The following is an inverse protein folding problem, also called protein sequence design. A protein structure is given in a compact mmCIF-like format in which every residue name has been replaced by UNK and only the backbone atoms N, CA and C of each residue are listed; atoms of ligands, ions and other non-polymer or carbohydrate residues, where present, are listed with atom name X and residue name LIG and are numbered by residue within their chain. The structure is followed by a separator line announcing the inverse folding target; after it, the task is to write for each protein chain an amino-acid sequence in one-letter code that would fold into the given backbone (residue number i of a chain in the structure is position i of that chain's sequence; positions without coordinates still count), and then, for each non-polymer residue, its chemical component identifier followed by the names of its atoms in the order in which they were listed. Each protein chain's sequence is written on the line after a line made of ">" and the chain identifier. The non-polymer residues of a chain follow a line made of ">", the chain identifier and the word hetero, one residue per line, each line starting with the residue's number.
data_IF_925676397475
#
_entry.id   IF_925676397475
#
_cell.length_a   1.000
_cell.length_b   1.000
_cell.length_c   1.000
_cell.angle_alpha   90.00
_cell.angle_beta   90.00
_cell.angle_gamma   90.00
#
_symmetry.space_group_name_H-M   'P 1'
#
loop_
_entity.id
_entity.type
_entity.pdbx_description
1 polymer ?
#
# COMPACT_ATOMS: atom_id res chain seq x y z
N UNK A 1 14.19 21.82 20.26
CA UNK A 1 12.92 21.72 21.17
C UNK A 1 12.49 20.26 21.32
N UNK A 2 12.50 19.75 22.32
CA UNK A 2 11.79 18.33 22.62
C UNK A 2 10.44 18.04 22.16
N UNK A 3 10.36 17.07 20.83
CA UNK A 3 8.94 16.53 20.43
C UNK A 3 8.24 16.29 21.44
N UNK A 4 7.03 17.09 21.91
CA UNK A 4 6.26 16.12 22.95
C UNK A 4 5.66 14.83 22.31
N UNK A 5 6.17 13.79 23.24
CA UNK A 5 5.41 12.75 22.76
C UNK A 5 3.82 12.89 22.45
N UNK A 6 3.48 11.96 21.00
CA UNK A 6 2.25 12.79 21.11
C UNK A 6 1.61 11.23 21.73
N UNK A 7 0.46 11.49 22.88
CA UNK A 7 -0.06 10.17 23.31
C UNK A 7 -0.89 9.78 22.71
N UNK A 8 -1.04 8.39 22.59
CA UNK A 8 -2.15 8.03 21.97
C UNK A 8 -3.80 8.50 22.66
N UNK A 9 -4.87 8.58 21.70
CA UNK A 9 -5.94 8.65 22.07
C UNK A 9 -6.68 7.94 23.23
N UNK A 10 -7.53 8.41 24.18
CA UNK A 10 -7.94 7.80 25.21
C UNK A 10 -9.36 6.62 25.10
N UNK A 11 -9.59 7.06 23.94
CA UNK A 11 -10.77 6.17 23.22
C UNK A 11 -10.09 4.77 22.71
N UNK A 12 -9.18 5.36 21.92
CA UNK A 12 -8.18 4.30 21.14
C UNK A 12 -7.81 3.16 22.23
N UNK A 13 -6.94 3.90 23.26
CA UNK A 13 -6.73 3.06 24.54
C UNK A 13 -7.72 2.08 25.40
N UNK A 14 -8.85 2.62 25.58
CA UNK A 14 -9.61 2.26 25.99
C UNK A 14 -10.19 1.11 25.08
N UNK A 15 -10.63 1.24 23.58
CA UNK A 15 -11.22 0.43 22.72
C UNK A 15 -10.40 -1.09 22.94
N UNK A 16 -8.81 -0.84 22.42
CA UNK A 16 -7.98 -1.93 22.29
C UNK A 16 -7.36 -2.59 23.29
N UNK A 17 -7.87 -1.92 24.90
CA UNK A 17 -8.13 -2.70 26.35
C UNK A 17 -9.02 -3.48 26.19
N UNK A 18 -9.85 -3.32 25.98
CA UNK A 18 -11.01 -4.17 26.17
C UNK A 18 -10.97 -5.43 24.77
N UNK A 19 -10.27 -5.44 24.04
CA UNK A 19 -10.76 -5.89 22.41
C UNK A 19 -9.47 -7.07 22.90
N UNK A 20 -8.19 -6.61 23.31
CA UNK A 20 -6.82 -7.39 23.33
C UNK A 20 -6.66 -8.33 25.06
N UNK A 21 -7.40 -7.56 25.79
CA UNK A 21 -6.84 -8.08 27.32
C UNK A 21 -6.04 -7.82 27.55
N UNK A 22 -5.11 -8.93 27.98
CA UNK A 22 -3.70 -9.10 28.54
C UNK A 22 -2.85 -8.94 27.79
N UNK A 23 -3.09 -8.76 26.17
CA UNK A 23 -1.75 -8.50 25.30
C UNK A 23 -1.84 -7.02 24.92
N UNK A 24 -2.76 -6.33 25.56
CA UNK A 24 -3.15 -4.69 25.15
C UNK A 24 -1.49 -3.65 25.65
N UNK A 25 -1.07 -4.66 26.64
CA UNK A 25 0.23 -3.90 27.35
C UNK A 25 1.30 -3.91 25.89
N UNK A 26 1.73 -4.67 25.59
CA UNK A 26 2.30 -5.02 25.08
C UNK A 26 2.24 -4.74 23.36
N UNK A 27 0.89 -4.52 23.25
CA UNK A 27 0.40 -3.48 21.91
C UNK A 27 0.62 -2.34 21.96
N UNK A 28 0.60 -1.72 23.03
CA UNK A 28 0.75 -0.35 23.28
C UNK A 28 2.05 0.15 23.18
N UNK A 29 2.95 -0.73 23.68
CA UNK A 29 4.22 -0.79 23.93
C UNK A 29 4.87 -0.45 22.97
N UNK A 30 4.57 -1.93 21.94
CA UNK A 30 5.45 -1.12 20.77
C UNK A 30 5.03 0.27 20.00
N UNK A 31 3.24 0.02 20.07
CA UNK A 31 3.24 1.67 19.22
C UNK A 31 3.99 2.56 19.91
N UNK A 32 4.30 2.41 20.86
CA UNK A 32 4.75 4.27 21.51
C UNK A 32 5.92 4.18 21.22
N UNK A 33 6.48 2.88 21.74
CA UNK A 33 8.37 2.84 21.71
C UNK A 33 9.06 1.90 20.40
N UNK A 34 7.89 1.18 19.37
CA UNK A 34 8.39 0.53 18.62
C UNK A 34 8.90 1.26 17.27
N UNK A 35 10.67 0.79 17.31
CA UNK A 35 11.15 1.29 16.10
C UNK A 35 10.85 1.12 14.73
N UNK A 36 10.51 2.05 13.93
CA UNK A 36 9.85 2.07 12.49
C UNK A 36 11.13 1.65 11.90
N UNK A 37 11.10 0.40 11.08
CA UNK A 37 11.89 -0.37 9.91
C UNK A 37 11.66 0.31 8.83
N UNK A 38 12.71 1.18 8.60
CA UNK A 38 13.04 1.97 7.46
C UNK A 38 13.44 0.14 6.30
N UNK A 39 12.88 0.60 4.82
CA UNK A 39 13.49 -0.57 3.93
C UNK A 39 13.36 0.34 2.34
N UNK A 40 13.91 -0.03 1.63
CA UNK A 40 13.64 0.34 0.38
C UNK A 40 14.07 -0.50 -1.14
N UNK A 41 13.39 -0.58 -1.62
CA UNK A 41 13.55 -1.65 -3.38
C UNK A 41 14.33 -0.65 -4.45
N UNK A 42 15.22 -1.73 -4.84
CA UNK A 42 15.94 -1.45 -6.37
C UNK A 42 15.01 -1.92 -7.33
N UNK A 43 15.42 -1.16 -8.57
CA UNK A 43 14.39 -1.57 -9.63
C UNK A 43 15.20 -2.12 -11.02
N UNK A 44 14.57 -3.38 -10.79
CA UNK A 44 14.87 -4.20 -11.92
C UNK A 44 14.37 -3.52 -13.19
N UNK A 45 13.88 -3.11 -13.23
CA UNK A 45 13.29 -2.19 -14.88
C UNK A 45 14.44 -1.06 -15.29
N UNK A 46 15.65 -1.14 -14.44
CA UNK A 46 17.03 -0.30 -15.00
C UNK A 46 17.94 -1.12 -15.25
N UNK A 47 18.68 -0.63 -16.15
CA UNK A 47 20.01 -1.54 -16.19
C UNK A 47 21.00 -1.44 -15.41
N UNK A 48 21.68 -2.89 -15.04
CA UNK A 48 22.24 -2.51 -14.12
C UNK A 48 22.06 -2.50 -12.56
N UNK A 49 20.41 -2.70 -12.60
CA UNK A 49 19.98 -1.84 -11.06
C UNK A 49 20.35 -2.08 -9.48
N UNK A 50 20.82 -3.64 -9.81
CA UNK A 50 20.98 -3.79 -8.13
C UNK A 50 22.79 -3.85 -8.45
N UNK A 51 23.56 -3.59 -8.91
CA UNK A 51 25.05 -3.60 -8.85
C UNK A 51 25.32 -2.37 -8.80
N UNK A 52 24.59 -1.23 -9.16
CA UNK A 52 24.74 0.13 -8.78
C UNK A 52 23.86 0.58 -7.38
N UNK A 53 23.11 0.22 -6.90
CA UNK A 53 22.58 -0.09 -5.69
C UNK A 53 23.82 -0.73 -4.62
N UNK A 54 23.93 -1.67 -4.80
CA UNK A 54 25.33 -2.66 -3.82
C UNK A 54 26.34 -1.62 -3.93
N UNK A 55 27.01 -1.47 -4.75
CA UNK A 55 27.80 -0.06 -5.56
C UNK A 55 28.06 0.94 -4.78
N UNK A 56 26.83 1.77 -4.53
CA UNK A 56 26.92 2.97 -3.87
C UNK A 56 26.38 2.90 -2.43
N UNK A 57 25.78 1.59 -2.02
CA UNK A 57 25.77 1.83 -0.55
C UNK A 57 27.15 1.45 0.08
N UNK A 58 28.09 0.89 -0.64
CA UNK A 58 29.38 -0.03 -0.13
C UNK A 58 29.09 -0.66 1.17
N UNK A 59 28.52 -0.78 2.00
CA UNK A 59 28.09 -1.46 3.09
C UNK A 59 27.12 -3.22 2.56
N UNK A 60 27.08 -3.91 3.60
CA UNK A 60 26.37 -5.19 3.10
C UNK A 60 24.47 -4.84 3.47
N UNK A 61 24.33 -4.99 2.60
CA UNK A 61 22.70 -4.82 2.34
C UNK A 61 21.86 -5.85 3.12
N UNK A 62 21.02 -5.67 3.88
CA UNK A 62 20.14 -6.66 4.43
C UNK A 62 19.11 -6.73 4.11
N UNK A 63 18.74 -8.05 3.52
CA UNK A 63 17.38 -8.23 2.53
C UNK A 63 16.21 -8.34 3.21
N UNK A 64 14.97 -7.14 2.79
CA UNK A 64 14.04 -7.32 2.99
C UNK A 64 13.11 -8.47 3.25
N UNK A 65 12.68 -8.93 4.52
CA UNK A 65 11.99 -10.54 4.14
C UNK A 65 10.84 -10.55 3.54
N UNK A 66 10.36 -9.79 2.81
CA UNK A 66 8.95 -9.88 2.11
C UNK A 66 9.17 -9.27 0.94
N UNK A 67 10.31 -8.97 0.19
CA UNK A 67 10.41 -9.01 -1.23
C UNK A 67 11.83 -8.96 -1.89
N UNK A 68 11.93 -9.88 -3.14
CA UNK A 68 13.58 -10.07 -3.61
C UNK A 68 14.05 -9.20 -3.71
N UNK A 69 13.28 -7.83 -4.29
CA UNK A 69 13.98 -6.41 -4.53
C UNK A 69 14.24 -5.30 -3.35
N UNK A 70 13.81 -5.75 -2.49
CA UNK A 70 14.01 -5.00 -1.05
C UNK A 70 15.16 -5.28 -0.13
N UNK A 71 15.78 -3.89 0.21
CA UNK A 71 16.17 -3.94 1.61
C UNK A 71 16.15 -3.35 2.74
N UNK A 72 16.74 -3.55 3.83
CA UNK A 72 16.53 -2.87 5.24
C UNK A 72 17.31 -1.98 5.05
N UNK A 73 16.86 -0.11 5.66
CA UNK A 73 18.09 0.87 5.35
C UNK A 73 17.34 2.10 5.10
N UNK A 74 17.87 2.64 4.93
CA UNK A 74 17.24 4.19 4.52
C UNK A 74 17.87 4.95 2.74
N UNK A 75 17.15 5.78 2.10
CA UNK A 75 17.03 6.28 0.83
C UNK A 75 17.32 7.75 1.14
N UNK A 76 18.24 8.28 0.38
CA UNK A 76 18.54 9.73 1.06
C UNK A 76 17.58 10.23 -0.55
N UNK A 77 16.46 11.05 -0.14
CA UNK A 77 15.60 11.22 -1.63
C UNK A 77 16.37 12.66 -2.10
N UNK A 78 17.86 12.70 -2.02
CA UNK A 78 18.47 13.69 -2.69
C UNK A 78 19.60 12.92 -3.56
N UNK A 79 19.72 11.53 -3.01
CA UNK A 79 20.88 11.09 -3.70
C UNK A 79 20.39 10.52 -5.52
N UNK A 80 22.17 10.73 -6.06
CA UNK A 80 21.60 10.46 -7.10
C UNK A 80 21.07 8.77 -8.02
N UNK A 81 21.20 7.94 -6.95
CA UNK A 81 20.09 6.59 -7.03
C UNK A 81 18.54 7.01 -6.97
N UNK A 82 18.06 7.63 -5.96
CA UNK A 82 16.69 8.06 -5.96
C UNK A 82 15.95 9.08 -7.55
N UNK A 83 16.87 9.94 -7.44
CA UNK A 83 16.31 10.87 -8.42
C UNK A 83 16.49 10.03 -9.83
N UNK A 84 17.55 9.49 -10.49
CA UNK A 84 17.55 8.48 -10.94
C UNK A 84 16.32 7.22 -11.25
N UNK A 85 15.81 7.00 -10.39
CA UNK A 85 14.96 6.14 -9.72
C UNK A 85 15.07 4.75 -10.00
N UNK A 86 16.47 4.40 -9.49
CA UNK A 86 17.28 3.25 -9.06
C UNK A 86 16.40 2.77 -7.83
N UNK A 87 16.31 3.32 -7.04
CA UNK A 87 15.83 3.48 -5.73
C UNK A 87 14.48 3.46 -5.13
N UNK A 88 13.69 2.94 -4.57
CA UNK A 88 12.33 3.63 -4.03
C UNK A 88 12.40 2.77 -2.71
N UNK A 89 11.78 4.36 -1.82
CA UNK A 89 12.20 4.02 -0.17
C UNK A 89 10.48 3.43 -0.14
N UNK A 90 10.42 2.56 1.15
CA UNK A 90 9.41 1.63 0.90
C UNK A 90 9.64 0.83 2.58
N UNK A 91 8.32 1.11 3.20
CA UNK A 91 8.31 -0.11 4.71
C UNK A 91 8.46 -1.06 4.10
N UNK A 92 9.25 -2.38 4.62
CA UNK A 92 9.48 -3.59 4.54
C UNK A 92 7.49 -4.07 4.47
N UNK A 93 6.87 -3.63 5.20
CA UNK A 93 5.25 -4.55 5.62
C UNK A 93 4.71 -4.01 4.30
N UNK A 94 5.17 -2.85 4.04
CA UNK A 94 4.06 -2.70 2.39
C UNK A 94 4.64 -2.96 1.43
N UNK A 95 5.99 -3.98 1.21
CA UNK A 95 6.35 -4.55 0.41
C UNK A 95 5.51 -6.36 0.14
N UNK A 96 4.87 -6.12 1.44
CA UNK A 96 3.88 -7.38 1.07
C UNK A 96 2.45 -7.50 0.33
N UNK A 97 2.36 -6.66 0.09
CA UNK A 97 1.05 -6.12 -0.56
C UNK A 97 1.45 -6.73 -2.09
N UNK A 98 2.58 -5.72 -2.44
CA UNK A 98 2.83 -6.27 -3.86
C UNK A 98 3.71 -7.83 -4.08
N UNK A 99 4.27 -8.15 -3.23
CA UNK A 99 4.53 -9.88 -3.59
C UNK A 99 3.61 -10.47 -3.17
N UNK A 100 2.35 -10.57 -2.62
CA UNK A 100 0.88 -10.97 -2.66
C UNK A 100 0.61 -10.96 -3.93
N UNK A 101 0.69 -9.73 -4.19
CA UNK A 101 -0.09 -9.34 -5.73
C UNK A 101 0.16 -10.35 -6.50
N UNK A 102 1.74 -10.46 -6.89
CA UNK A 102 2.60 -11.20 -7.75
C UNK A 102 1.87 -11.37 -9.32
N UNK A 103 2.24 -10.02 -9.67
CA UNK A 103 1.93 -9.71 -11.28
C UNK A 103 2.72 -10.10 -11.91
N UNK A 104 1.66 -10.45 -13.15
CA UNK A 104 2.58 -11.41 -14.23
C UNK A 104 2.77 -11.02 -15.20
N UNK A 105 3.55 -10.56 -16.36
CA UNK A 105 4.16 -10.22 -17.43
C UNK A 105 3.01 -10.45 -18.40
N UNK A 106 2.21 -9.26 -19.30
CA UNK A 106 1.29 -9.79 -20.01
C UNK A 106 -0.14 -9.43 -19.53
N UNK A 107 -0.19 -9.61 -18.03
CA UNK A 107 -1.42 -9.28 -16.89
C UNK A 107 -1.85 -7.33 -17.29
N UNK A 108 -3.64 -7.20 -17.09
CA UNK A 108 -3.77 -6.02 -17.26
C UNK A 108 -3.92 -5.70 -15.65
N UNK A 109 -3.34 -5.35 -15.06
CA UNK A 109 -3.17 -4.67 -13.96
C UNK A 109 -3.93 -3.02 -13.20
N UNK A 110 -4.52 -3.38 -12.39
CA UNK A 110 -4.97 -2.57 -11.69
C UNK A 110 -4.75 -2.13 -10.15
N UNK A 111 -3.74 -0.96 -10.29
CA UNK A 111 -3.61 -0.27 -8.72
C UNK A 111 -4.67 0.88 -8.01
N UNK A 112 -5.45 0.61 -6.87
CA UNK A 112 -7.16 1.62 -7.36
C UNK A 112 -6.94 2.36 -6.69
N UNK A 113 -6.04 2.51 -5.72
CA UNK A 113 -5.33 3.88 -4.35
C UNK A 113 -4.05 3.99 -4.63
N UNK A 114 -3.67 3.87 -5.64
CA UNK A 114 -1.98 3.76 -5.77
C UNK A 114 -0.98 4.75 -5.20
N UNK A 115 -1.56 6.05 -4.76
CA UNK A 115 -0.65 7.35 -4.42
C UNK A 115 0.14 6.91 -2.64
N UNK A 116 1.45 6.66 -2.71
CA UNK A 116 2.26 8.15 -4.08
C UNK A 116 3.10 6.90 -4.63
N UNK A 117 2.31 5.45 -5.52
CA UNK A 117 2.84 4.46 -6.26
C UNK A 117 3.94 3.78 -5.66
N UNK A 118 4.50 3.16 -4.79
CA UNK A 118 4.77 1.88 -3.94
C UNK A 118 4.98 0.83 -4.45
N UNK A 119 3.30 0.31 -4.30
CA UNK A 119 3.22 -0.69 -4.76
C UNK A 119 2.71 -1.04 -6.24
N UNK A 120 2.58 0.31 -7.00
CA UNK A 120 2.63 0.17 -8.42
C UNK A 120 3.96 0.29 -8.72
N UNK A 121 5.02 1.18 -8.44
CA UNK A 121 6.25 0.50 -8.86
C UNK A 121 6.63 -0.93 -8.70
N UNK A 122 6.17 -1.82 -7.65
CA UNK A 122 6.32 -2.80 -7.62
C UNK A 122 5.76 -3.90 -8.65
N UNK A 123 4.19 -3.56 -8.87
CA UNK A 123 3.88 -4.35 -9.83
C UNK A 123 4.15 -4.27 -10.90
N UNK A 124 4.65 -2.86 -11.72
CA UNK A 124 5.19 -2.49 -12.48
C UNK A 124 6.55 -3.55 -12.80
N UNK A 125 7.55 -3.55 -12.05
CA UNK A 125 8.88 -4.50 -11.81
C UNK A 125 8.02 -6.03 -12.39
N UNK A 126 7.51 -6.33 -11.34
CA UNK A 126 6.92 -7.84 -11.93
C UNK A 126 6.58 -8.30 -13.31
N UNK A 127 6.06 -7.12 -13.54
CA UNK A 127 5.50 -7.11 -14.87
C UNK A 127 6.37 -7.08 -16.10
N UNK A 128 7.42 -6.65 -15.85
CA UNK A 128 8.83 -6.61 -16.63
C UNK A 128 8.59 -5.70 -17.80
N UNK A 129 7.78 -4.67 -17.94
CA UNK A 129 7.65 -4.03 -18.76
C UNK A 129 6.37 -4.28 -19.97
N UNK A 130 5.72 -5.90 -19.56
CA UNK A 130 4.73 -6.21 -20.74
C UNK A 130 3.01 -6.34 -19.72
N UNK A 131 2.19 -6.39 -20.84
CA UNK A 131 0.87 -6.23 -19.98
C UNK A 131 0.72 -4.69 -20.24
N UNK A 132 -0.44 -4.05 -19.19
CA UNK A 132 -0.97 -2.80 -19.16
C UNK A 132 -1.01 -2.54 -17.25
N UNK A 133 -0.62 -1.79 -16.93
CA UNK A 133 -0.84 -1.33 -15.29
C UNK A 133 -1.73 0.26 -15.82
N UNK A 134 -2.81 0.05 -14.78
CA UNK A 134 -3.28 1.02 -14.89
C UNK A 134 -3.28 1.50 -13.14
N UNK A 135 -2.86 2.49 -12.81
CA UNK A 135 -2.34 3.24 -11.25
C UNK A 135 -3.79 4.43 -11.36
N UNK A 136 -4.33 4.02 -10.60
CA UNK A 136 -5.46 5.71 -9.98
C UNK A 136 -5.68 5.98 -9.07
N UNK A 137 -5.49 7.68 -8.69
CA UNK A 137 -5.83 8.13 -7.11
C UNK A 137 -6.57 9.01 -7.55
N UNK A 138 -7.54 9.36 -6.65
CA UNK A 138 -8.91 10.09 -6.52
C UNK A 138 -8.18 11.77 -6.26
N UNK A 139 -7.50 12.05 -5.46
CA UNK A 139 -7.00 13.24 -5.15
C UNK A 139 -6.01 13.37 -5.85
N UNK A 140 -6.21 14.89 -6.90
CA UNK A 140 -5.48 15.36 -7.72
C UNK A 140 -3.82 15.88 -7.48
N UNK A 141 -3.35 16.20 -6.20
CA UNK A 141 -2.28 16.40 -6.20
C UNK A 141 -1.32 15.08 -5.20
N UNK A 142 -2.42 13.89 -5.48
CA UNK A 142 -1.67 12.88 -4.85
C UNK A 142 -0.78 11.80 -6.10
N UNK A 143 -2.16 12.06 -7.15
CA UNK A 143 -2.35 11.45 -8.54
C UNK A 143 -0.72 12.01 -9.52
N UNK A 144 -0.34 13.11 -9.05
CA UNK A 144 0.58 13.81 -9.80
C UNK A 144 2.02 13.61 -8.95
N UNK A 145 2.20 13.34 -7.47
CA UNK A 145 3.25 12.47 -6.92
C UNK A 145 3.10 11.60 -7.69
N UNK A 146 1.99 10.29 -7.67
CA UNK A 146 2.00 9.16 -8.13
C UNK A 146 2.72 9.22 -9.93
N UNK A 147 2.16 9.92 -10.42
CA UNK A 147 2.81 10.16 -11.74
C UNK A 147 4.41 10.44 -11.84
N UNK A 148 4.43 11.77 -10.68
CA UNK A 148 6.78 11.67 -10.59
C UNK A 148 6.53 10.51 -10.24
N UNK A 149 6.43 9.13 -9.74
CA UNK A 149 7.16 8.57 -9.15
C UNK A 149 7.34 7.39 -10.12
N UNK A 150 5.81 6.61 -10.87
CA UNK A 150 5.97 6.23 -12.07
C UNK A 150 6.83 6.27 -13.39
N UNK A 151 7.00 7.90 -13.64
CA UNK A 151 7.91 7.88 -14.57
C UNK A 151 9.67 8.36 -14.44
N UNK A 152 9.67 8.77 -12.87
CA UNK A 152 11.10 7.96 -12.40
C UNK A 152 11.62 6.99 -12.06
N UNK A 153 10.34 6.14 -12.26
CA UNK A 153 10.91 4.73 -12.14
C UNK A 153 11.18 3.75 -13.47
N UNK A 154 10.74 4.47 -14.35
CA UNK A 154 10.68 4.18 -16.21
C UNK A 154 9.91 3.04 -16.36
N UNK A 155 8.66 3.21 -15.86
CA UNK A 155 7.47 2.39 -16.18
C UNK A 155 7.17 2.91 -17.69
N UNK A 156 7.07 1.98 -18.72
CA UNK A 156 6.55 2.21 -20.23
C UNK A 156 5.12 1.85 -20.20
N UNK A 157 5.00 0.63 -19.58
CA UNK A 157 3.42 0.13 -19.39
C UNK A 157 2.29 0.66 -18.77
N UNK A 158 2.02 2.01 -18.18
CA UNK A 158 1.30 2.42 -17.38
C UNK A 158 0.57 3.62 -17.85
N UNK A 159 -0.67 3.30 -17.19
CA UNK A 159 -1.34 4.39 -17.24
C UNK A 159 -2.41 5.34 -15.74
N UNK A 160 -2.02 6.40 -15.51
CA UNK A 160 -2.22 7.06 -14.27
C UNK A 160 -3.41 7.70 -14.38
N UNK A 161 -4.22 7.33 -13.86
CA UNK A 161 -5.88 8.23 -14.05
C UNK A 161 -6.27 8.60 -12.63
N UNK A 162 -6.52 9.97 -12.60
CA UNK A 162 -7.35 10.92 -11.65
C UNK A 162 -8.51 10.79 -11.57
N UNK A 163 -9.29 9.75 -10.68
CA UNK A 163 -10.92 9.23 -10.68
C UNK A 163 -11.19 8.56 -9.53
N UNK A 164 -12.75 8.98 -9.47
CA UNK A 164 -13.37 8.04 -8.38
C UNK A 164 -13.61 7.01 -8.89
N UNK A 165 -13.27 5.37 -7.95
CA UNK A 165 -13.54 4.14 -8.14
C UNK A 165 -14.61 3.98 -9.17
N UNK A 166 -15.43 4.30 -9.31
CA UNK A 166 -16.99 4.34 -9.67
C UNK A 166 -17.12 4.76 -11.27
N UNK A 167 -16.36 5.80 -11.29
CA UNK A 167 -15.82 6.30 -12.68
C UNK A 167 -15.37 5.64 -13.49
N UNK A 168 -14.62 4.48 -12.99
CA UNK A 168 -13.48 3.94 -13.84
C UNK A 168 -14.49 2.57 -14.34
N UNK A 169 -15.46 1.72 -13.90
CA UNK A 169 -16.47 0.78 -13.89
C UNK A 169 -16.64 1.06 -15.46
N UNK A 170 -17.66 1.85 -15.86
CA UNK A 170 -17.96 1.84 -17.51
C UNK A 170 -17.00 1.69 -18.32
N UNK A 171 -15.47 2.15 -18.34
CA UNK A 171 -14.55 1.85 -19.04
C UNK A 171 -13.82 0.34 -18.84
N UNK A 172 -13.69 -0.22 -17.76
CA UNK A 172 -13.21 -1.12 -17.30
C UNK A 172 -13.66 -2.49 -16.76
N UNK A 173 -15.00 -2.66 -17.29
CA UNK A 173 -15.95 -4.16 -16.61
C UNK A 173 -15.34 -5.03 -17.34
N UNK A 174 -14.65 -5.92 -16.04
CA UNK A 174 -14.65 -7.20 -16.57
C UNK A 174 -13.51 -7.36 -16.79
N UNK A 175 -11.96 -5.97 -16.70
CA UNK A 175 -10.79 -5.73 -17.77
C UNK A 175 -9.94 -6.52 -17.23
N UNK A 176 -9.49 -6.26 -15.84
CA UNK A 176 -8.19 -6.44 -15.11
C UNK A 176 -8.11 -8.35 -14.50
N UNK A 177 -6.95 -8.86 -15.04
CA UNK A 177 -6.74 -9.85 -14.61
C UNK A 177 -6.31 -9.70 -12.99
N UNK A 178 -5.80 -8.85 -12.34
CA UNK A 178 -5.12 -8.39 -10.90
C UNK A 178 -5.94 -7.18 -10.77
N UNK A 179 -6.32 -6.95 -9.56
CA UNK A 179 -6.67 -5.94 -8.55
C UNK A 179 -6.27 -5.93 -7.38
N UNK A 180 -5.45 -4.33 -7.14
CA UNK A 180 -4.75 -4.23 -5.88
C UNK A 180 -5.44 -2.69 -5.37
N UNK A 181 -5.90 -3.61 -3.99
CA UNK A 181 -6.47 -2.13 -3.34
C UNK A 181 -5.96 -1.77 -2.16
N UNK A 182 -4.92 -1.07 -1.75
CA UNK A 182 -4.54 -0.83 -0.34
C UNK A 182 -5.42 0.63 -0.24
N UNK A 183 -6.59 0.09 0.73
CA UNK A 183 -7.73 0.92 0.61
C UNK A 183 -7.73 2.11 1.70
N UNK A 184 -7.73 3.33 1.72
CA UNK A 184 -7.80 4.28 2.76
C UNK A 184 -8.64 3.70 4.00
N UNK A 185 -8.15 3.85 5.07
CA UNK A 185 -8.14 3.01 6.63
C UNK A 185 -8.12 4.65 7.55
N UNK A 186 -8.42 4.06 8.40
CA UNK A 186 -8.32 5.46 9.96
C UNK A 186 -6.87 5.32 10.29
N UNK A 187 -6.00 4.69 9.40
CA UNK A 187 -4.40 5.12 9.68
C UNK A 187 -3.88 4.90 10.92
N UNK A 188 -4.02 3.02 12.04
CA UNK A 188 -4.07 2.95 13.33
C UNK A 188 -2.31 2.73 13.62
N UNK A 189 -2.17 2.05 12.33
CA UNK A 189 -1.21 1.52 11.85
C UNK A 189 -0.14 2.60 11.62
N UNK A 190 -0.49 3.63 11.54
CA UNK A 190 0.70 4.76 11.59
C UNK A 190 1.50 5.95 12.06
N UNK A 191 0.37 4.88 13.57
CA UNK A 191 1.03 6.11 14.76
C UNK A 191 1.91 6.30 15.79
N UNK A 192 2.99 5.20 14.81
CA UNK A 192 4.21 5.21 15.36
C UNK A 192 4.91 5.76 14.25
N UNK A 193 4.55 6.48 13.07
CA UNK A 193 5.32 7.09 12.31
C UNK A 193 4.73 8.61 11.91
N UNK A 194 3.69 9.07 11.59
CA UNK A 194 2.91 10.10 11.93
C UNK A 194 1.89 10.59 13.23
N UNK A 195 2.86 11.48 14.06
CA UNK A 195 1.38 12.54 14.50
C UNK A 195 0.46 13.24 14.41
N UNK A 196 0.68 12.99 13.06
CA UNK A 196 -1.01 13.72 12.44
C UNK A 196 -2.03 12.37 12.47
N UNK A 197 -1.65 11.52 12.49
CA UNK A 197 -2.66 10.07 12.21
C UNK A 197 -2.79 10.24 13.30
N UNK A 198 -2.50 10.35 14.25
CA UNK A 198 -2.84 10.55 15.72
C UNK A 198 -3.47 11.35 16.27
N UNK A 199 -3.49 12.46 15.59
CA UNK A 199 -4.43 13.59 16.00
C UNK A 199 -5.62 13.63 15.08
N UNK A 200 -5.67 13.29 14.03
CA UNK A 200 -6.93 13.03 13.39
C UNK A 200 -7.55 12.16 13.87
N UNK A 201 -7.20 11.07 14.47
CA UNK A 201 -8.11 9.93 14.38
C UNK A 201 -9.10 9.81 15.59
N UNK A 202 -10.14 9.28 15.04
CA UNK A 202 -11.74 9.63 15.98
C UNK A 202 -12.43 8.17 16.14
N UNK A 203 -12.90 8.16 17.34
CA UNK A 203 -13.58 6.63 17.48
C UNK A 203 -14.47 6.33 16.47
N UNK A 204 -15.03 7.42 15.20
CA UNK A 204 -15.68 7.29 14.17
C UNK A 204 -15.40 7.07 12.79
N UNK A 205 -14.04 6.95 12.89
CA UNK A 205 -13.15 6.54 11.98
C UNK A 205 -12.91 5.65 11.13
N UNK A 206 -12.67 4.79 12.05
CA UNK A 206 -12.92 3.08 11.32
C UNK A 206 -14.19 3.08 10.80
N UNK A 207 -15.46 3.45 10.97
CA UNK A 207 -16.49 3.32 10.36
C UNK A 207 -16.96 3.77 9.31
N UNK A 208 -16.32 5.33 8.82
CA UNK A 208 -16.18 6.25 7.95
C UNK A 208 -15.78 5.58 6.82
N UNK A 209 -14.02 4.82 6.92
CA UNK A 209 -13.50 4.10 6.47
C UNK A 209 -14.07 2.90 5.80
N UNK A 210 -14.68 2.05 7.12
CA UNK A 210 -15.30 0.75 6.58
C UNK A 210 -16.88 1.05 4.67
N UNK A 211 -17.18 2.18 5.16
CA UNK A 211 -18.27 2.06 4.23
C UNK A 211 -17.46 2.73 2.64
N UNK A 212 -16.72 3.59 3.17
CA UNK A 212 -15.48 4.07 1.75
C UNK A 212 -14.83 2.64 1.02
N UNK A 213 -14.38 1.94 2.38
CA UNK A 213 -13.73 0.57 1.43
C UNK A 213 -14.64 -0.21 0.89
N UNK A 214 -15.81 -0.11 1.26
CA UNK A 214 -17.11 -0.85 0.60
C UNK A 214 -17.59 -0.69 -0.75
N UNK A 215 -17.38 0.81 -1.12
CA UNK A 215 -18.03 1.46 -2.45
C UNK A 215 -16.30 0.79 -3.74
N UNK A 216 -15.15 1.34 -3.00
CA UNK A 216 -14.13 0.84 -3.79
C UNK A 216 -13.98 -0.61 -4.24
N UNK A 217 -14.55 -1.71 -3.07
CA UNK A 217 -14.11 -2.90 -3.49
C UNK A 217 -15.33 -3.41 -4.24
N UNK A 218 -16.73 -2.73 -4.42
CA UNK A 218 -17.64 -2.65 -5.26
C UNK A 218 -17.43 -2.75 -6.32
N UNK A 219 -16.50 -1.23 -6.71
CA UNK A 219 -15.92 -0.79 -8.07
C UNK A 219 -14.97 -2.06 -8.02
N UNK A 220 -14.02 -2.56 -7.68
CA UNK A 220 -12.97 -3.21 -8.05
C UNK A 220 -13.23 -4.40 -8.44
N UNK A 221 -14.52 -5.10 -7.90
CA UNK A 221 -15.07 -6.39 -8.22
C UNK A 221 -15.84 -6.13 -9.68
N UNK A 222 -16.10 -4.87 -10.11
CA UNK A 222 -17.17 -4.60 -11.46
C UNK A 222 -15.93 -4.71 -12.46
N UNK A 223 -14.79 -4.39 -12.60
CA UNK A 223 -13.40 -4.21 -12.97
C UNK A 223 -12.85 -5.37 -13.05
N UNK A 224 -12.78 -6.56 -12.25
CA UNK A 224 -12.65 -7.90 -12.18
C UNK A 224 -12.57 -8.56 -13.11
N UNK A 225 -12.22 -9.39 -14.10
CA UNK A 225 -12.18 -10.40 -14.67
C UNK A 225 -12.66 -11.94 -13.99
N UNK A 226 -13.79 -12.59 -14.94
CA UNK A 226 -13.96 -14.11 -14.26
C UNK A 226 -12.54 -14.75 -13.91
N UNK A 227 -12.37 -15.69 -12.66
CA UNK A 227 -10.76 -15.48 -12.27
C UNK A 227 -9.85 -15.11 -12.16
N UNK A 228 -10.74 -13.88 -12.17
CA UNK A 228 -9.42 -12.46 -11.78
C UNK A 228 -8.59 -12.40 -10.26
N UNK A 229 -7.72 -11.55 -9.71
CA UNK A 229 -7.22 -12.10 -8.83
C UNK A 229 -7.69 -10.66 -7.73
N UNK A 230 -8.18 -10.46 -6.99
CA UNK A 230 -8.15 -8.92 -6.03
C UNK A 230 -7.66 -9.40 -5.18
N UNK A 231 -6.51 -8.18 -4.64
CA UNK A 231 -5.19 -7.96 -3.19
C UNK A 231 -6.37 -6.88 -2.77
N UNK A 232 -6.81 -6.84 -1.28
CA UNK A 232 -6.79 -5.89 -0.55
C UNK A 232 -6.25 -5.94 0.86
N UNK A 233 -5.46 -4.65 0.83
CA UNK A 233 -5.00 -4.50 2.26
C UNK A 233 -5.43 -3.20 2.76
N UNK A 234 -4.97 -2.82 4.07
CA UNK A 234 -5.46 -1.94 5.30
C UNK A 234 -4.31 -1.78 5.81
N UNK A 235 -4.09 -0.40 6.68
CA UNK A 235 -3.25 -0.03 7.92
C UNK A 235 -4.38 0.03 9.04
N UNK A 236 -5.39 -0.62 9.27
CA UNK A 236 -5.95 -0.04 10.63
C UNK A 236 -6.12 -1.71 11.58
N UNK A 237 -5.97 -1.31 12.26
CA UNK A 237 -6.21 -2.58 13.60
C UNK A 237 -7.66 -2.74 13.53
N UNK A 238 -8.59 -2.30 13.09
CA UNK A 238 -10.14 -1.86 13.81
C UNK A 238 -11.31 -2.98 12.50
N UNK A 239 -11.07 -4.27 13.77
CA UNK A 239 -12.10 -5.24 13.25
C UNK A 239 -13.20 -5.13 12.52
N UNK A 240 -13.77 -4.14 12.87
CA UNK A 240 -14.72 -3.51 11.88
C UNK A 240 -15.14 -3.20 10.47
N UNK A 241 -13.77 -3.22 10.22
CA UNK A 241 -12.93 -2.96 8.54
C UNK A 241 -12.59 -3.86 7.98
N UNK A 242 -12.42 -4.94 8.24
CA UNK A 242 -11.88 -6.18 8.21
C UNK A 242 -12.97 -6.81 8.01
N UNK A 243 -14.07 -7.40 8.75
CA UNK A 243 -14.90 -8.07 9.18
C UNK A 243 -16.14 -7.59 8.17
N UNK A 244 -16.41 -6.65 7.86
CA UNK A 244 -16.95 -6.32 7.08
C UNK A 244 -17.82 -6.82 5.56
N UNK A 245 -16.96 -6.97 5.25
CA UNK A 245 -16.51 -7.76 3.98
C UNK A 245 -16.70 -9.30 3.99
N UNK A 246 -15.83 -9.89 4.99
CA UNK A 246 -16.36 -11.56 4.57
C UNK A 246 -17.60 -12.06 5.08
N UNK A 247 -18.36 -10.98 5.60
CA UNK A 247 -19.31 -11.40 5.80
C UNK A 247 -20.86 -11.29 4.42
N UNK A 248 -20.26 -10.43 3.48
CA UNK A 248 -21.18 -10.64 2.44
C UNK A 248 -21.10 -11.87 1.88
N UNK A 249 -19.50 -12.27 1.00
CA UNK A 249 -19.41 -13.05 0.62
C UNK A 249 -20.10 -14.87 0.47
N UNK A 250 -19.85 -15.22 1.72
CA UNK A 250 -20.35 -16.50 2.64
C UNK A 250 -21.98 -16.62 2.52
N UNK A 251 -22.71 -15.35 2.02
CA UNK A 251 -24.07 -15.45 2.20
C UNK A 251 -24.39 -15.87 0.49
N UNK A 252 -23.28 -15.31 -0.55
CA UNK A 252 -23.50 -15.75 -2.02
C UNK A 252 -22.75 -17.31 -2.42
N UNK A 253 -22.64 -18.02 -1.43
CA UNK A 253 -21.84 -19.50 -2.17
C UNK A 253 -22.93 -20.33 -1.65
N UNK A 254 -23.62 -19.62 -0.63
CA UNK A 254 -25.21 -21.21 -0.14
C UNK A 254 -26.29 -20.91 -0.49
N UNK A 255 -26.14 -20.11 -1.79
CA UNK A 255 -27.74 -20.24 -2.78
C UNK A 255 -27.85 -20.50 -3.99
N UNK A 256 -26.23 -21.13 -4.06
CA UNK A 256 -26.50 -21.75 -5.84
C UNK A 256 -26.09 -23.64 -5.72
#
# INVERSE_FOLDING_TARGET
>A
MKEEATTLPQQFIKKYRLLLGEEASDFFSALEQGSVKKGFRWNPLKPAGLDMVQTYHSEELQPAPYSNEGFLGTVNGKSFLHQAGYEYSQEPSAMIVGTAAAAKPGEKVLDLCAAPGGKSTQLAAQMKGKGLLVTNEIFPKRAKILSENIERWGVSNAIVTNHAPAELVPHFSGFFDRIVVDAPCSGEGMFRKDPNAIKEWTEESPLYCQKRQQEILSSAIKMLKNKGQLIYSTCTFALAVDNGFRSEEHTSELQS
#
